data_IF_550683518650
#
_entry.id   IF_550683518650
#
_cell.length_a   1.000
_cell.length_b   1.000
_cell.length_c   1.000
_cell.angle_alpha   90.00
_cell.angle_beta   90.00
_cell.angle_gamma   90.00
#
_symmetry.space_group_name_H-M   'P 1'
#
loop_
_entity.id
_entity.type
_entity.pdbx_description
1 polymer ?
#
# COMPACT_ATOMS: atom_id res chain seq x y z
N UNK A 1 -14.77 10.63 -4.56
CA UNK A 1 -13.75 10.09 -4.80
C UNK A 1 -13.31 9.59 -2.94
N UNK A 2 -13.14 7.96 -3.21
CA UNK A 2 -12.73 7.49 -1.74
C UNK A 2 -11.39 7.30 -1.12
N UNK A 3 -11.32 8.11 -0.48
CA UNK A 3 -9.79 8.12 0.01
C UNK A 3 -10.01 7.29 1.36
N UNK A 4 -10.45 6.68 2.15
CA UNK A 4 -10.81 6.02 3.27
C UNK A 4 -11.73 5.27 3.01
N UNK A 5 -11.85 3.93 3.81
CA UNK A 5 -13.02 3.25 3.49
C UNK A 5 -12.21 2.04 4.62
N UNK A 6 -13.73 1.72 4.70
CA UNK A 6 -13.84 0.45 5.64
C UNK A 6 -14.24 -0.98 5.40
N UNK A 7 -13.17 -1.69 5.70
CA UNK A 7 -13.17 -3.43 5.17
C UNK A 7 -12.55 -4.43 6.00
N UNK A 8 -13.90 -4.97 6.70
CA UNK A 8 -13.68 -5.73 7.65
C UNK A 8 -13.43 -5.34 9.30
N UNK A 9 -13.26 -4.55 9.86
CA UNK A 9 -12.77 -4.16 10.46
C UNK A 9 -11.63 -2.94 10.57
N UNK A 10 -11.14 -3.05 9.43
CA UNK A 10 -9.83 -2.22 9.31
C UNK A 10 -10.11 -0.80 8.36
N UNK A 11 -9.35 0.29 8.65
CA UNK A 11 -9.28 1.24 7.85
C UNK A 11 -8.55 1.01 6.72
N UNK A 12 -9.10 1.11 5.50
CA UNK A 12 -8.19 1.31 3.66
C UNK A 12 -8.14 2.92 4.11
N UNK A 13 -6.88 2.66 3.02
CA UNK A 13 -6.36 4.61 2.71
C UNK A 13 -5.95 4.05 0.85
N UNK A 14 -6.58 4.83 0.33
CA UNK A 14 -5.68 5.19 -1.05
C UNK A 14 -5.87 6.16 -1.50
N UNK A 15 -4.59 6.30 -1.90
CA UNK A 15 -3.65 7.64 -2.11
C UNK A 15 -3.77 7.99 -3.80
N UNK A 16 -3.50 6.90 -4.68
CA UNK A 16 -3.31 6.95 -5.87
C UNK A 16 -3.55 5.73 -6.62
N UNK A 17 -3.96 6.10 -8.21
CA UNK A 17 -4.20 4.94 -9.13
C UNK A 17 -2.99 4.78 -9.80
N UNK A 18 -1.59 5.13 -9.18
CA UNK A 18 -0.16 4.82 -9.92
C UNK A 18 0.16 3.81 -9.70
N UNK A 19 0.21 2.72 -10.75
CA UNK A 19 1.08 1.73 -10.56
C UNK A 19 2.17 1.22 -11.41
N UNK A 20 3.39 0.69 -10.84
CA UNK A 20 4.13 -0.02 -12.02
C UNK A 20 4.00 -1.61 -13.09
N UNK A 21 3.02 -2.24 -12.58
CA UNK A 21 2.50 -3.07 -13.02
C UNK A 21 1.19 -3.31 -13.19
N UNK A 22 0.54 -4.29 -14.44
CA UNK A 22 -0.79 -4.25 -15.20
C UNK A 22 -0.87 -5.87 -14.93
N UNK A 23 -1.31 -6.32 -13.69
CA UNK A 23 -1.21 -7.32 -13.48
C UNK A 23 -2.84 -7.57 -13.99
N UNK A 24 -3.24 -9.29 -14.34
CA UNK A 24 -4.02 -9.94 -14.95
C UNK A 24 -5.68 -10.36 -14.16
N UNK A 25 -5.00 -10.10 -12.91
CA UNK A 25 -6.01 -10.34 -12.08
C UNK A 25 -6.32 -9.37 -10.92
N UNK A 26 -5.79 -7.83 -11.50
CA UNK A 26 -5.82 -6.68 -11.24
C UNK A 26 -7.60 -6.32 -10.99
N UNK A 27 -8.13 -5.73 -9.34
CA UNK A 27 -9.74 -5.69 -9.44
C UNK A 27 -9.99 -4.37 -10.37
N UNK A 28 -8.62 -3.36 -10.62
CA UNK A 28 -9.00 -2.19 -11.58
C UNK A 28 -9.56 -2.60 -13.20
N UNK A 29 -9.34 -3.73 -13.67
CA UNK A 29 -9.40 -3.98 -14.77
C UNK A 29 -10.76 -4.64 -15.12
N UNK A 30 -11.83 -4.54 -13.70
CA UNK A 30 -13.48 -4.64 -13.96
C UNK A 30 -13.35 -6.37 -14.57
N UNK A 31 -12.63 -6.91 -13.91
CA UNK A 31 -12.73 -8.73 -14.40
C UNK A 31 -13.72 -9.37 -13.18
N UNK A 32 -13.22 -8.81 -12.07
CA UNK A 32 -13.79 -9.55 -11.15
C UNK A 32 -15.19 -9.41 -10.88
N UNK A 33 -16.27 -10.58 -11.82
CA UNK A 33 -17.27 -10.65 -11.05
C UNK A 33 -17.18 -10.91 -9.63
N UNK A 34 -18.02 -10.22 -8.35
CA UNK A 34 -18.25 -10.27 -6.61
C UNK A 34 -17.52 -9.40 -5.84
N UNK A 35 -17.07 -8.77 -7.19
CA UNK A 35 -16.07 -7.42 -6.21
C UNK A 35 -17.36 -7.22 -5.18
N UNK A 36 -16.84 -7.27 -4.16
CA UNK A 36 -17.53 -6.02 -2.49
C UNK A 36 -17.40 -4.88 -3.03
N UNK A 37 -17.12 -4.46 -4.16
CA UNK A 37 -17.18 -3.01 -4.19
C UNK A 37 -18.19 -2.30 -5.14
N UNK A 38 -19.39 -2.89 -5.05
CA UNK A 38 -20.43 -2.41 -5.81
C UNK A 38 -21.21 -0.63 -5.79
N UNK A 39 -20.61 -0.01 -5.46
CA UNK A 39 -21.28 0.96 -5.72
C UNK A 39 -20.33 2.71 -5.25
N UNK A 40 -18.88 2.59 -4.69
CA UNK A 40 -18.05 3.49 -4.98
C UNK A 40 -16.88 2.96 -5.44
N UNK A 41 -16.50 3.30 -6.51
CA UNK A 41 -15.40 3.55 -7.43
C UNK A 41 -14.02 3.85 -6.12
N UNK A 42 -13.31 2.72 -6.37
CA UNK A 42 -11.95 3.25 -5.72
C UNK A 42 -10.75 4.14 -6.55
N UNK A 43 -11.45 4.41 -7.93
CA UNK A 43 -10.83 4.99 -8.70
C UNK A 43 -10.77 6.35 -8.35
N UNK A 44 -9.63 7.02 -7.70
CA UNK A 44 -9.74 8.36 -7.84
C UNK A 44 -9.59 9.30 -8.87
N UNK A 45 -10.63 10.30 -9.25
CA UNK A 45 -11.13 11.44 -10.00
C UNK A 45 -9.09 12.12 -10.55
N UNK A 46 -8.64 12.32 -9.18
CA UNK A 46 -7.22 12.62 -8.95
C UNK A 46 -6.50 12.51 -7.93
N UNK A 47 -5.30 12.28 -7.80
CA UNK A 47 -4.99 11.94 -6.47
C UNK A 47 -5.26 13.21 -5.33
N UNK A 48 -5.08 12.43 -4.04
CA UNK A 48 -5.64 13.44 -2.90
C UNK A 48 -4.45 14.06 -2.60
N UNK A 49 -4.63 15.09 -2.25
CA UNK A 49 -4.02 15.93 -1.04
C UNK A 49 -3.42 15.39 0.14
N UNK A 50 -2.02 15.60 0.62
CA UNK A 50 -2.27 14.66 2.10
C UNK A 50 -2.77 15.40 3.27
N UNK A 51 -3.49 16.97 3.29
CA UNK A 51 -4.29 17.17 3.72
C UNK A 51 -5.70 16.64 3.88
N UNK A 52 -5.73 16.68 2.52
CA UNK A 52 -7.03 15.84 2.61
C UNK A 52 -7.47 14.44 2.76
N UNK A 53 -6.43 13.55 2.67
CA UNK A 53 -6.27 12.17 2.93
C UNK A 53 -6.31 12.53 4.88
N UNK A 54 -5.53 13.39 5.02
CA UNK A 54 -5.62 13.20 6.77
C UNK A 54 -6.87 13.80 7.16
N UNK A 55 -7.51 14.93 6.54
CA UNK A 55 -8.78 15.30 6.75
C UNK A 55 -10.26 14.25 6.84
N UNK A 56 -9.49 13.03 5.92
CA UNK A 56 -10.77 12.06 5.63
C UNK A 56 -10.48 10.82 7.05
N UNK A 57 -9.01 10.69 7.12
CA UNK A 57 -9.13 10.41 8.29
C UNK A 57 -9.44 10.48 9.84
N UNK A 58 -9.44 11.93 9.74
CA UNK A 58 -10.09 12.70 10.83
C UNK A 58 -11.51 12.76 10.96
N UNK A 59 -12.06 12.66 10.31
CA UNK A 59 -13.63 12.28 9.79
C UNK A 59 -14.51 10.88 10.35
N UNK A 60 -12.95 10.19 11.26
CA UNK A 60 -13.59 9.08 11.90
C UNK A 60 -12.97 8.67 12.63
N UNK A 61 -13.89 7.53 13.69
CA UNK A 61 -12.51 7.19 14.55
C UNK A 61 -11.55 6.14 14.74
N UNK A 62 -10.68 6.58 14.01
CA UNK A 62 -9.26 5.63 13.65
C UNK A 62 -8.72 5.37 14.66
N UNK A 63 -9.37 5.11 16.41
CA UNK A 63 -8.52 4.63 17.49
C UNK A 63 -9.68 2.86 17.19
N UNK A 64 -10.72 2.87 16.96
CA UNK A 64 -11.77 1.80 16.56
C UNK A 64 -11.26 0.85 15.68
N UNK A 65 -10.74 1.08 14.83
CA UNK A 65 -10.26 -0.40 13.80
C UNK A 65 -9.38 -0.96 14.93
N UNK A 66 -9.28 -1.83 13.71
CA UNK A 66 -8.18 -2.90 14.32
C UNK A 66 -6.46 -2.64 13.95
N UNK A 67 -6.35 -2.15 12.18
CA UNK A 67 -5.39 -1.93 11.73
C UNK A 67 -6.06 -0.67 11.11
N UNK A 68 -5.03 0.43 9.82
CA UNK A 68 -4.83 1.00 9.14
C UNK A 68 -3.98 0.23 8.05
N UNK A 69 -5.01 0.36 6.88
CA UNK A 69 -4.21 -0.15 5.53
C UNK A 69 -4.13 0.73 4.12
N UNK A 70 -2.64 1.13 4.08
CA UNK A 70 -2.18 1.48 2.87
C UNK A 70 -2.48 0.48 1.80
N UNK A 71 -3.54 0.86 0.75
CA UNK A 71 -3.75 -0.07 0.11
C UNK A 71 -5.07 0.43 -1.06
N UNK A 72 -4.92 0.40 -2.38
CA UNK A 72 -5.86 1.21 -3.17
C UNK A 72 -5.92 0.03 -4.87
N UNK A 73 -6.10 0.73 -5.63
CA UNK A 73 -5.98 0.24 -7.39
C UNK A 73 -4.38 0.74 -7.37
N UNK A 74 -4.04 1.15 -6.78
CA UNK A 74 -2.63 2.12 -7.06
C UNK A 74 -1.42 1.18 -6.16
N UNK A 75 -0.08 1.30 -6.34
CA UNK A 75 0.77 1.24 -5.47
C UNK A 75 1.35 2.31 -4.60
N UNK A 76 0.55 1.99 -3.08
CA UNK A 76 0.76 3.11 -2.02
C UNK A 76 2.05 3.59 -2.00
N UNK A 77 3.39 3.30 -2.35
CA UNK A 77 4.75 3.66 -2.34
C UNK A 77 5.17 4.58 -3.56
N UNK A 78 3.95 4.39 -4.27
CA UNK A 78 4.19 6.33 -5.90
C UNK A 78 4.27 6.88 -4.52
N UNK A 79 3.45 6.75 -3.33
CA UNK A 79 3.22 8.38 -2.63
C UNK A 79 4.07 7.72 -1.32
N UNK A 80 4.81 7.43 -1.09
CA UNK A 80 5.80 6.96 0.14
C UNK A 80 5.53 8.31 1.14
N UNK A 81 6.41 9.21 0.50
CA UNK A 81 6.24 10.52 1.51
C UNK A 81 5.10 11.26 2.08
N UNK A 82 3.94 11.09 1.54
CA UNK A 82 2.93 11.66 1.92
C UNK A 82 2.18 10.55 2.70
N UNK A 83 2.46 9.30 2.70
CA UNK A 83 2.01 8.11 3.48
C UNK A 83 3.02 8.09 4.60
N UNK A 84 4.45 8.29 4.98
CA UNK A 84 5.09 8.60 5.89
C UNK A 84 5.01 9.64 6.63
N UNK A 85 4.17 11.09 6.18
CA UNK A 85 3.81 12.42 7.06
C UNK A 85 2.38 11.66 7.29
N UNK A 86 1.53 11.42 6.50
CA UNK A 86 -0.13 10.93 7.25
C UNK A 86 0.25 9.77 8.74
N UNK A 87 1.10 8.95 8.60
CA UNK A 87 1.69 8.17 10.15
C UNK A 87 2.03 9.19 10.74
N UNK A 88 3.00 9.99 10.61
CA UNK A 88 3.76 10.59 11.35
C UNK A 88 2.58 11.70 12.20
N UNK A 89 1.71 12.31 11.46
CA UNK A 89 0.80 13.00 11.61
C UNK A 89 -0.55 12.15 13.04
N UNK A 90 -0.92 11.26 12.47
CA UNK A 90 -1.67 10.25 13.23
C UNK A 90 -1.10 10.20 14.66
N UNK A 91 0.21 9.48 14.28
CA UNK A 91 1.14 8.56 15.69
C UNK A 91 1.10 10.26 16.73
N UNK A 92 1.38 11.23 15.97
CA UNK A 92 1.40 12.54 17.13
C UNK A 92 0.09 13.25 18.09
N UNK A 93 -0.62 12.71 17.15
CA UNK A 93 -2.22 12.57 17.30
C UNK A 93 -3.06 11.78 18.33
N UNK A 94 -2.44 10.40 18.00
CA UNK A 94 -3.16 9.51 18.66
C UNK A 94 -2.35 8.28 19.60
N UNK A 95 -1.15 8.98 19.79
CA UNK A 95 0.03 8.07 20.43
C UNK A 95 -0.30 6.64 20.33
N UNK A 96 -0.26 5.92 21.94
CA UNK A 96 -0.01 4.52 21.53
C UNK A 96 -1.45 4.26 21.23
N UNK A 97 -2.49 5.10 20.96
CA UNK A 97 -4.04 4.54 20.77
C UNK A 97 -3.98 4.20 19.34
N UNK A 98 -3.38 4.53 18.78
CA UNK A 98 -2.99 4.41 16.82
C UNK A 98 -2.98 3.11 16.60
N UNK A 99 -3.97 2.38 15.81
CA UNK A 99 -3.73 1.02 15.30
C UNK A 99 -2.81 0.61 14.59
N UNK A 100 -2.15 -0.59 14.81
CA UNK A 100 -1.05 -1.07 13.77
C UNK A 100 -1.24 -0.47 12.58
N UNK A 101 0.01 -0.10 11.72
CA UNK A 101 0.08 0.60 10.46
C UNK A 101 0.49 -0.42 9.11
N UNK A 102 0.08 -0.75 8.67
CA UNK A 102 0.11 -2.22 7.13
C UNK A 102 0.25 -1.61 5.79
N UNK A 103 0.52 -1.58 5.11
CA UNK A 103 0.98 -1.56 3.49
C UNK A 103 1.01 -2.29 2.79
N UNK A 104 0.15 -2.88 2.05
CA UNK A 104 -0.16 -3.98 1.07
C UNK A 104 0.49 -3.10 -0.24
N UNK A 105 1.84 -3.71 -0.70
CA UNK A 105 2.66 -2.98 -1.77
C UNK A 105 3.08 -4.65 -2.54
N UNK A 106 3.56 -4.00 -4.04
CA UNK A 106 4.15 -5.32 -5.01
C UNK A 106 5.63 -5.19 -4.52
N UNK A 107 6.22 -4.33 -3.39
CA UNK A 107 7.22 -4.69 -3.04
C UNK A 107 8.41 -3.68 -4.33
N UNK A 108 7.88 -2.85 -4.79
CA UNK A 108 9.19 -2.29 -6.11
C UNK A 108 9.30 -1.02 -5.32
N UNK A 109 9.28 -0.15 -4.22
CA UNK A 109 9.68 0.64 -3.84
C UNK A 109 10.65 1.27 -3.76
N UNK A 110 11.86 0.68 -3.57
CA UNK A 110 13.22 0.78 -3.96
C UNK A 110 13.11 1.22 -5.89
N UNK A 111 12.96 0.32 -6.34
CA UNK A 111 12.65 0.84 -8.08
C UNK A 111 12.24 1.68 -8.47
N UNK A 112 11.05 1.89 -7.88
CA UNK A 112 10.38 3.28 -7.87
C UNK A 112 10.66 4.72 -7.53
N UNK A 113 11.14 4.80 -6.79
CA UNK A 113 11.81 5.56 -5.82
C UNK A 113 13.57 6.09 -5.90
N UNK A 114 14.02 4.98 -7.08
CA UNK A 114 15.38 5.04 -6.96
C UNK A 114 16.53 5.02 -6.32
N UNK A 115 16.06 5.10 -4.71
CA UNK A 115 16.80 4.45 -3.27
C UNK A 115 16.31 3.51 -2.38
N UNK A 116 17.23 3.23 -1.61
CA UNK A 116 16.53 2.29 -0.51
C UNK A 116 15.26 3.14 0.74
N UNK A 117 14.27 2.39 0.67
CA UNK A 117 13.67 3.23 1.07
C UNK A 117 13.07 2.59 2.57
N UNK A 118 13.74 1.56 2.80
CA UNK A 118 13.45 0.59 4.23
C UNK A 118 13.74 1.24 5.60
N UNK A 119 14.99 1.91 5.43
CA UNK A 119 15.63 2.64 6.73
C UNK A 119 14.11 3.67 7.05
N UNK A 120 13.18 4.34 6.54
CA UNK A 120 12.48 5.16 6.93
C UNK A 120 11.20 4.69 7.23
N UNK A 121 10.73 3.40 7.33
CA UNK A 121 9.71 2.31 7.45
C UNK A 121 10.03 2.29 9.06
N UNK A 122 10.99 2.78 9.72
CA UNK A 122 11.39 2.02 11.20
C UNK A 122 10.73 3.40 11.81
N UNK A 123 9.89 1.95 12.76
CA UNK A 123 9.04 2.70 13.56
C UNK A 123 7.46 3.75 13.56
N UNK A 124 7.29 3.16 11.76
CA UNK A 124 6.65 3.93 11.46
C UNK A 124 5.21 2.90 11.32
N UNK A 125 6.21 1.93 10.35
CA UNK A 125 5.07 0.96 9.33
C UNK A 125 4.99 -0.59 10.64
N UNK A 126 4.32 -1.44 10.95
CA UNK A 126 4.23 -2.17 11.56
C UNK A 126 4.17 -3.51 10.48
N UNK A 127 3.87 -3.35 9.42
CA UNK A 127 3.33 -4.68 9.14
C UNK A 127 3.75 -4.10 7.33
N UNK A 128 4.78 -4.94 6.26
CA UNK A 128 4.38 -5.20 5.03
C UNK A 128 3.74 -6.49 4.51
N UNK A 129 2.94 -6.24 3.67
CA UNK A 129 2.07 -7.26 3.27
C UNK A 129 2.63 -7.31 1.75
N UNK A 130 3.35 -7.75 1.11
CA UNK A 130 4.43 -7.70 0.00
C UNK A 130 3.58 -9.31 -1.30
N UNK A 131 3.15 -8.79 -2.36
CA UNK A 131 2.32 -9.54 -3.43
C UNK A 131 3.53 -10.17 -4.18
N UNK A 132 3.96 -11.68 -3.58
CA UNK A 132 4.66 -12.50 -4.30
C UNK A 132 4.06 -13.18 -5.63
N UNK A 133 3.03 -12.92 -5.59
CA UNK A 133 2.07 -13.64 -6.49
C UNK A 133 2.77 -15.10 -7.74
N UNK A 134 3.89 -15.49 -7.35
CA UNK A 134 4.48 -16.22 -8.02
C UNK A 134 5.63 -17.03 -7.91
N UNK A 135 6.24 -18.15 -7.40
CA UNK A 135 7.87 -18.82 -7.25
C UNK A 135 8.82 -18.88 -8.02
N UNK A 136 8.51 -17.74 -9.34
CA UNK A 136 9.72 -17.59 -10.46
C UNK A 136 9.74 -16.16 -11.08
N UNK A 137 10.50 -15.39 -11.60
CA UNK A 137 10.34 -14.25 -12.40
C UNK A 137 10.16 -14.28 -13.54
N UNK A 138 9.93 -15.00 -14.29
CA UNK A 138 9.20 -15.32 -15.84
C UNK A 138 7.89 -15.38 -15.51
N UNK A 139 6.72 -16.17 -14.61
CA UNK A 139 5.81 -16.13 -14.29
C UNK A 139 5.21 -15.02 -13.85
N UNK A 140 6.18 -14.38 -12.67
CA UNK A 140 6.08 -12.92 -11.93
C UNK A 140 5.67 -11.72 -12.92
N UNK A 141 6.61 -12.08 -13.91
CA UNK A 141 6.72 -10.94 -15.19
C UNK A 141 5.72 -11.19 -16.00
N UNK A 142 5.32 -12.22 -16.37
CA UNK A 142 3.47 -12.89 -17.09
C UNK A 142 2.66 -12.37 -16.22
N UNK A 143 2.26 -12.71 -15.41
CA UNK A 143 1.05 -12.65 -14.40
C UNK A 143 0.68 -11.01 -14.03
N UNK A 144 2.41 -10.40 -13.56
CA UNK A 144 1.95 -9.30 -13.14
C UNK A 144 2.47 -8.00 -13.95
N UNK A 145 3.01 -7.83 -14.75
CA UNK A 145 3.19 -7.34 -16.13
C UNK A 145 4.10 -5.57 -15.70
N UNK A 146 5.02 -6.07 -14.48
CA UNK A 146 6.00 -5.04 -14.04
C UNK A 146 6.83 -4.43 -15.51
N UNK A 147 6.71 -2.98 -15.09
CA UNK A 147 7.34 -2.34 -16.41
C UNK A 147 9.09 -2.86 -16.05
N UNK A 148 9.67 -2.96 -14.96
CA UNK A 148 10.78 -3.49 -15.29
C UNK A 148 10.84 -5.02 -15.41
N UNK A 149 9.97 -5.58 -15.87
CA UNK A 149 10.09 -7.07 -16.46
C UNK A 149 10.35 -8.00 -15.56
N UNK A 150 11.21 -9.08 -15.69
CA UNK A 150 11.85 -10.23 -15.06
C UNK A 150 12.36 -9.67 -13.95
N UNK A 151 13.53 -8.25 -13.89
CA UNK A 151 14.25 -7.68 -12.67
C UNK A 151 13.53 -7.58 -11.70
N UNK A 152 12.43 -7.05 -11.96
CA UNK A 152 11.00 -6.58 -10.57
C UNK A 152 10.93 -7.29 -9.30
N UNK A 153 11.01 -9.23 -9.80
CA UNK A 153 10.91 -9.75 -8.71
C UNK A 153 12.22 -10.16 -7.87
N UNK A 154 13.11 -9.74 -8.50
CA UNK A 154 14.58 -10.19 -7.76
C UNK A 154 14.09 -8.76 -6.77
N UNK A 155 13.98 -7.89 -7.37
CA UNK A 155 14.03 -6.28 -6.48
C UNK A 155 13.00 -6.23 -5.27
N UNK A 156 11.68 -7.23 -5.51
CA UNK A 156 10.73 -7.25 -4.59
C UNK A 156 11.39 -8.34 -3.82
N UNK A 157 12.12 -9.45 -3.95
CA UNK A 157 12.71 -10.16 -3.05
C UNK A 157 13.71 -9.29 -1.95
N UNK A 158 14.91 -8.10 -2.53
CA UNK A 158 15.83 -7.65 -1.79
C UNK A 158 15.31 -6.89 -0.87
N UNK A 159 14.06 -6.11 -1.88
CA UNK A 159 13.21 -5.37 -0.33
C UNK A 159 12.62 -6.05 0.77
N UNK A 160 12.37 -7.08 0.38
CA UNK A 160 11.67 -8.01 1.56
C UNK A 160 12.66 -8.30 2.73
N UNK A 161 13.79 -8.70 2.05
CA UNK A 161 14.85 -9.35 2.76
C UNK A 161 15.16 -7.87 3.54
N UNK A 162 15.39 -6.57 2.58
CA UNK A 162 15.88 -5.43 3.49
C UNK A 162 15.03 -4.91 4.54
N UNK A 163 13.83 -4.98 4.26
CA UNK A 163 12.53 -4.35 4.99
C UNK A 163 12.79 -5.32 6.23
N UNK A 164 12.96 -6.14 6.34
CA UNK A 164 13.29 -7.17 7.80
C UNK A 164 13.94 -6.74 8.76
N UNK A 165 14.72 -5.82 8.31
CA UNK A 165 15.51 -5.16 9.91
C UNK A 165 15.31 -3.70 10.24
N UNK A 166 13.62 -3.55 9.70
CA UNK A 166 13.20 -2.46 10.07
C UNK A 166 11.72 -2.25 9.99
N UNK A 167 11.00 -3.07 9.77
CA UNK A 167 9.77 -3.77 9.84
C UNK A 167 9.46 -4.89 10.54
N UNK A 168 8.73 -5.01 11.41
CA UNK A 168 7.87 -5.70 12.91
C UNK A 168 8.02 -7.33 11.83
N UNK A 169 7.14 -6.84 11.16
CA UNK A 169 6.25 -8.12 10.24
C UNK A 169 6.27 -7.63 8.64
N UNK A 170 6.86 -8.77 8.31
CA UNK A 170 7.22 -8.73 6.69
C UNK A 170 6.61 -10.14 6.21
N UNK A 171 5.79 -10.15 5.26
CA UNK A 171 4.45 -10.85 4.87
C UNK A 171 4.54 -10.88 3.21
N UNK A 172 4.72 -12.73 2.50
CA UNK A 172 4.79 -13.16 1.46
C UNK A 172 3.41 -13.34 1.14
#
# INVERSE_FOLDING_TARGET
>A
MTITYEYEGALYVNLTNKCNCNCDFCLRHGKAQGSIYTEDSLWLEREPTRQEALDSFLSRDVCSYREIVFCGYGEPTYRLDDLLWLVDELKARFGEKLPPVRINTNGHANLILGRDVCPELEGRIDTLSISLNSDNAADYAALCHPIQGEAAYQAMLDFAREAKHYVPHVVL
#
